data_IF_938966052679
#
_entry.id   IF_938966052679
#
_cell.length_a   1.000
_cell.length_b   1.000
_cell.length_c   1.000
_cell.angle_alpha   90.00
_cell.angle_beta   90.00
_cell.angle_gamma   90.00
#
_symmetry.space_group_name_H-M   'P 1'
#
loop_
_entity.id
_entity.type
_entity.pdbx_description
1 polymer ?
#
# COMPACT_ATOMS: atom_id res chain seq x y z
N UNK A 1 0.31 17.05 -19.21
CA UNK A 1 0.45 18.14 -18.30
C UNK A 1 -1.13 18.66 -18.13
N UNK A 2 -2.43 18.36 -18.99
CA UNK A 2 -3.74 18.74 -18.25
C UNK A 2 -3.85 18.11 -16.85
N UNK A 3 -3.68 16.81 -16.80
CA UNK A 3 -4.14 15.57 -16.28
C UNK A 3 -3.37 16.37 -14.50
N UNK A 4 -2.19 16.45 -14.69
CA UNK A 4 -1.75 16.81 -13.83
C UNK A 4 -2.03 18.67 -13.20
N UNK A 5 -2.36 19.09 -14.06
CA UNK A 5 -2.88 20.64 -13.74
C UNK A 5 -4.15 20.18 -13.20
N UNK A 6 -4.85 19.48 -13.74
CA UNK A 6 -6.44 18.80 -13.04
C UNK A 6 -5.57 18.57 -11.54
N UNK A 7 -5.19 17.93 -11.06
CA UNK A 7 -4.76 17.13 -9.75
C UNK A 7 -3.74 18.03 -9.17
N UNK A 8 -3.19 19.07 -9.67
CA UNK A 8 -2.68 20.13 -8.79
C UNK A 8 -4.03 20.91 -8.15
N UNK A 9 -5.15 21.30 -9.20
CA UNK A 9 -6.14 22.04 -9.07
C UNK A 9 -6.96 21.16 -8.09
N UNK A 10 -7.22 19.67 -8.07
CA UNK A 10 -7.60 19.33 -6.83
C UNK A 10 -7.46 18.90 -5.95
N UNK A 11 -5.83 18.90 -5.42
CA UNK A 11 -5.03 18.97 -4.00
C UNK A 11 -5.06 20.93 -3.74
N UNK A 12 -5.26 21.85 -4.31
CA UNK A 12 -5.43 22.96 -3.81
C UNK A 12 -6.97 23.85 -3.54
N UNK A 13 -7.75 22.93 -4.37
CA UNK A 13 -9.33 23.15 -3.83
C UNK A 13 -9.51 22.89 -2.46
N UNK A 14 -9.10 21.61 -2.53
CA UNK A 14 -9.14 20.41 -1.27
C UNK A 14 -8.20 21.36 0.07
N UNK A 15 -7.50 21.11 -0.25
CA UNK A 15 -6.71 22.48 1.00
C UNK A 15 -7.23 23.66 1.68
N UNK A 16 -8.26 24.51 0.14
CA UNK A 16 -9.02 25.56 0.32
C UNK A 16 -10.00 25.38 1.00
N UNK A 17 -10.69 24.54 1.09
CA UNK A 17 -12.08 23.99 1.03
C UNK A 17 -11.88 23.20 2.19
N UNK A 18 -10.77 22.21 2.74
CA UNK A 18 -10.63 21.93 4.09
C UNK A 18 -10.23 22.68 5.06
N UNK A 19 -9.32 23.80 4.47
CA UNK A 19 -9.02 24.84 5.88
C UNK A 19 -10.47 25.60 5.95
N UNK A 20 -11.05 25.53 5.40
CA UNK A 20 -12.52 26.64 6.00
C UNK A 20 -12.84 25.55 6.58
N UNK A 21 -13.43 24.56 6.01
CA UNK A 21 -14.34 23.67 7.24
C UNK A 21 -13.23 23.64 8.25
N UNK A 22 -12.08 23.54 8.37
CA UNK A 22 -11.58 23.26 10.03
C UNK A 22 -11.20 24.25 10.37
N UNK A 23 -11.53 25.69 10.26
CA UNK A 23 -11.69 26.88 10.92
C UNK A 23 -12.85 27.66 11.27
N UNK A 24 -14.11 26.98 10.56
CA UNK A 24 -15.26 27.23 10.28
C UNK A 24 -15.79 26.23 11.70
N UNK A 25 -15.52 25.16 12.37
CA UNK A 25 -16.00 23.76 12.63
C UNK A 25 -15.19 22.82 13.64
N UNK A 26 -14.03 23.12 12.76
CA UNK A 26 -13.05 22.10 13.53
C UNK A 26 -13.30 20.67 13.57
N UNK A 27 -14.26 20.35 12.74
CA UNK A 27 -15.01 18.91 12.22
C UNK A 27 -13.69 18.19 11.30
N UNK A 28 -12.63 18.30 10.75
CA UNK A 28 -12.18 17.33 9.78
C UNK A 28 -11.09 16.89 10.57
N UNK A 29 -10.63 17.27 11.60
CA UNK A 29 -9.65 17.11 12.93
C UNK A 29 -8.48 16.52 12.31
N UNK A 30 -7.99 17.64 10.93
CA UNK A 30 -6.53 17.56 10.53
C UNK A 30 -6.08 18.88 10.11
N UNK A 31 -4.81 18.90 10.46
CA UNK A 31 -4.19 20.52 10.63
C UNK A 31 -3.89 21.15 9.70
N UNK A 32 -3.54 20.46 8.13
CA UNK A 32 -2.98 20.50 6.83
C UNK A 32 -3.93 19.79 5.95
N UNK A 33 -5.07 20.09 5.81
CA UNK A 33 -6.07 19.27 4.68
C UNK A 33 -5.64 19.19 3.25
N UNK A 34 -5.38 18.07 2.53
CA UNK A 34 -6.54 16.78 2.56
C UNK A 34 -5.36 15.97 3.76
N UNK A 35 -4.62 15.99 3.96
CA UNK A 35 -3.50 15.56 4.73
C UNK A 35 -3.27 15.48 6.23
N UNK A 36 -3.40 14.39 6.50
CA UNK A 36 -2.89 14.27 8.13
C UNK A 36 -2.02 14.82 8.48
N UNK A 37 -1.18 15.88 8.79
CA UNK A 37 -0.20 16.94 8.92
C UNK A 37 -0.31 18.25 9.31
N UNK A 38 1.13 18.43 9.70
CA UNK A 38 1.26 20.34 10.48
C UNK A 38 2.32 20.34 9.51
N UNK A 39 2.33 22.30 8.98
CA UNK A 39 3.18 22.89 8.44
C UNK A 39 4.65 22.73 9.57
N UNK A 40 5.28 22.16 8.97
CA UNK A 40 6.68 22.14 9.47
C UNK A 40 7.70 22.29 8.71
N UNK A 41 8.07 23.25 8.04
CA UNK A 41 9.37 23.16 7.58
C UNK A 41 10.58 22.40 7.91
N UNK A 42 11.25 21.99 7.80
CA UNK A 42 12.92 21.35 8.52
C UNK A 42 13.37 20.69 7.77
N UNK A 43 15.14 20.61 8.11
CA UNK A 43 16.17 19.90 7.44
C UNK A 43 16.24 18.79 8.32
N UNK A 44 16.83 17.90 8.07
CA UNK A 44 17.47 16.62 8.75
C UNK A 44 18.54 15.65 8.55
N UNK A 45 18.72 15.00 9.65
CA UNK A 45 20.05 13.83 8.89
C UNK A 45 19.79 13.24 7.62
N UNK A 46 18.72 12.79 7.41
CA UNK A 46 18.04 11.79 6.28
C UNK A 46 18.27 12.98 4.68
N UNK A 47 18.06 14.52 4.90
CA UNK A 47 18.09 15.27 3.84
C UNK A 47 18.94 14.64 2.67
N UNK A 48 20.36 15.04 2.70
CA UNK A 48 21.43 14.80 2.24
C UNK A 48 21.15 13.03 1.36
N UNK A 49 20.92 11.67 2.08
CA UNK A 49 20.78 10.77 1.68
C UNK A 49 19.71 11.00 0.67
N UNK A 50 18.70 11.22 1.21
CA UNK A 50 17.21 11.27 0.30
C UNK A 50 18.14 12.29 -0.79
N UNK A 51 18.23 12.95 -1.10
CA UNK A 51 18.50 14.12 -2.56
C UNK A 51 19.99 13.26 -3.72
N UNK A 52 20.51 12.31 -2.29
CA UNK A 52 21.45 11.69 -3.31
C UNK A 52 20.90 10.29 -3.58
N UNK A 53 20.01 9.66 -2.87
CA UNK A 53 19.27 8.54 -3.78
C UNK A 53 18.21 9.05 -4.74
N UNK A 54 17.75 10.07 -4.52
CA UNK A 54 16.69 11.17 -5.88
C UNK A 54 17.94 11.28 -7.32
N UNK A 55 18.21 11.91 -7.18
CA UNK A 55 19.74 12.24 -8.24
C UNK A 55 20.02 10.76 -8.84
N UNK A 56 20.64 9.78 -8.31
CA UNK A 56 21.16 8.80 -8.37
C UNK A 56 20.22 7.83 -9.36
N UNK A 57 18.71 7.52 -9.08
CA UNK A 57 17.44 7.20 -9.52
C UNK A 57 17.38 7.99 -10.21
N UNK A 58 17.25 8.96 -10.33
CA UNK A 58 16.92 10.17 -11.54
C UNK A 58 17.69 9.65 -12.98
N UNK A 59 18.52 10.04 -12.61
CA UNK A 59 19.91 9.78 -13.52
C UNK A 59 20.10 8.92 -14.02
N UNK A 60 20.12 7.30 -13.32
CA UNK A 60 20.86 5.88 -13.87
C UNK A 60 19.88 4.73 -13.79
N UNK A 61 18.58 5.42 -13.21
CA UNK A 61 17.64 4.54 -12.71
C UNK A 61 16.91 3.60 -14.22
N UNK A 62 16.25 4.52 -14.86
CA UNK A 62 16.18 4.47 -16.43
C UNK A 62 16.81 3.41 -17.21
N UNK A 63 18.45 3.66 -17.16
CA UNK A 63 19.69 2.89 -17.67
C UNK A 63 19.76 1.58 -16.92
N UNK A 64 19.69 1.38 -15.73
CA UNK A 64 20.31 0.21 -14.92
C UNK A 64 19.01 -0.63 -15.24
N UNK A 65 17.94 -0.16 -15.11
CA UNK A 65 16.55 -1.15 -15.14
C UNK A 65 16.82 -1.57 -16.47
N UNK A 66 16.88 -0.97 -17.72
CA UNK A 66 17.36 -1.73 -18.70
C UNK A 66 18.35 -2.61 -18.82
N UNK A 67 19.42 -2.84 -18.44
CA UNK A 67 20.31 -3.38 -18.49
C UNK A 67 20.70 -4.39 -17.90
N UNK A 68 20.15 -4.09 -16.14
CA UNK A 68 20.56 -5.21 -15.12
C UNK A 68 19.54 -6.22 -15.18
N UNK A 69 20.66 -7.76 -15.05
CA UNK A 69 20.10 -8.94 -15.25
C UNK A 69 18.30 -8.93 -13.97
N UNK A 70 17.42 -9.55 -14.70
CA UNK A 70 15.95 -9.29 -13.69
C UNK A 70 16.08 -9.42 -12.61
N UNK A 71 17.00 -10.57 -11.70
CA UNK A 71 16.93 -10.86 -10.47
C UNK A 71 17.63 -9.62 -9.56
N UNK A 72 18.43 -9.00 -10.22
CA UNK A 72 19.28 -7.91 -9.63
C UNK A 72 18.80 -6.62 -9.87
N UNK A 73 17.81 -6.73 -10.62
CA UNK A 73 17.08 -5.83 -11.10
C UNK A 73 16.07 -5.15 -10.20
N UNK A 74 15.69 -7.12 -9.63
CA UNK A 74 14.65 -6.64 -8.77
C UNK A 74 14.95 -6.77 -6.95
N UNK A 75 16.36 -7.00 -6.64
CA UNK A 75 16.94 -6.62 -5.41
C UNK A 75 17.55 -5.36 -5.33
N UNK A 76 18.06 -4.64 -6.44
CA UNK A 76 18.52 -3.02 -6.40
C UNK A 76 17.28 -2.40 -6.34
N UNK A 77 16.33 -2.44 -6.88
CA UNK A 77 14.76 -1.63 -7.19
C UNK A 77 14.64 -1.72 -5.46
N UNK A 78 14.55 -3.19 -4.95
CA UNK A 78 13.92 -2.73 -3.21
C UNK A 78 15.29 -2.20 -2.34
N UNK A 79 16.12 -2.47 -2.99
CA UNK A 79 17.60 -2.24 -2.31
C UNK A 79 17.31 0.13 -2.48
N UNK A 80 17.23 0.27 -3.20
CA UNK A 80 16.98 1.36 -3.61
C UNK A 80 15.44 2.13 -3.15
N UNK A 81 14.65 1.14 -2.71
CA UNK A 81 13.42 1.63 -2.31
C UNK A 81 13.40 1.95 -1.06
N UNK A 82 14.24 0.46 -0.25
CA UNK A 82 14.65 0.90 0.60
C UNK A 82 15.48 2.09 1.80
N UNK A 83 16.28 2.44 0.73
CA UNK A 83 17.49 3.75 0.49
C UNK A 83 16.14 5.30 0.74
N UNK A 84 15.79 4.96 -0.43
CA UNK A 84 14.47 6.09 -0.55
C UNK A 84 13.81 6.46 0.78
N UNK A 85 12.96 5.13 1.03
CA UNK A 85 12.16 5.40 2.85
C UNK A 85 12.74 5.50 4.10
N UNK A 86 13.74 5.25 3.66
CA UNK A 86 14.60 5.10 5.02
C UNK A 86 15.50 6.44 5.09
N UNK A 87 16.24 6.93 4.12
CA UNK A 87 16.68 8.22 4.23
C UNK A 87 15.31 9.43 4.88
N UNK A 88 13.75 9.52 3.77
CA UNK A 88 12.92 10.26 3.90
C UNK A 88 12.60 9.88 5.54
N UNK A 89 12.53 8.94 6.62
CA UNK A 89 12.21 8.47 7.48
C UNK A 89 13.30 9.81 8.56
N UNK A 90 14.19 9.14 8.03
CA UNK A 90 15.62 9.78 8.81
C UNK A 90 15.76 11.56 8.72
N UNK A 91 14.80 11.83 7.34
CA UNK A 91 14.62 13.73 7.50
C UNK A 91 13.95 13.97 9.22
N UNK A 92 13.19 13.39 9.95
CA UNK A 92 12.65 13.71 10.86
C UNK A 92 13.60 13.18 12.53
N UNK A 93 14.72 12.34 11.84
CA UNK A 93 15.73 12.09 12.23
C UNK A 93 15.28 10.32 13.27
N UNK A 94 15.83 9.69 13.96
CA UNK A 94 15.53 8.20 14.32
C UNK A 94 14.91 8.24 15.45
N UNK A 95 14.76 9.23 16.22
CA UNK A 95 13.80 9.13 17.37
C UNK A 95 12.47 9.63 17.35
N UNK A 96 12.34 10.59 15.99
CA UNK A 96 10.61 11.06 15.65
C UNK A 96 10.01 10.18 14.26
N UNK A 97 11.30 10.02 13.29
CA UNK A 97 11.12 9.37 12.32
C UNK A 97 10.80 7.87 12.29
N UNK A 98 11.47 7.28 13.12
CA UNK A 98 11.97 5.95 13.05
C UNK A 98 11.18 5.21 14.47
N UNK A 99 12.17 5.43 15.77
CA UNK A 99 12.00 4.66 17.16
C UNK A 99 10.59 4.92 17.85
N UNK A 100 10.20 6.18 18.01
CA UNK A 100 9.06 6.49 17.82
C UNK A 100 7.71 6.71 17.75
N UNK A 101 7.59 6.21 16.31
CA UNK A 101 6.46 6.41 15.39
C UNK A 101 5.10 5.41 15.73
N UNK A 102 5.91 3.83 16.32
CA UNK A 102 4.74 3.04 17.00
C UNK A 102 4.82 2.64 18.50
N UNK A 103 4.98 3.67 18.71
CA UNK A 103 4.80 4.05 20.47
C UNK A 103 4.19 4.95 20.88
N UNK A 104 3.18 5.81 19.85
CA UNK A 104 2.31 6.55 20.61
C UNK A 104 1.31 5.79 21.22
N UNK A 105 -0.30 6.34 22.08
CA UNK A 105 -0.86 6.29 22.43
C UNK A 105 -1.66 5.56 21.76
N UNK A 106 -1.92 5.69 20.50
CA UNK A 106 -2.92 5.25 19.71
C UNK A 106 -2.28 3.80 19.17
N UNK A 107 -0.83 3.50 18.93
CA UNK A 107 -0.20 2.27 18.16
C UNK A 107 0.15 0.86 19.08
N UNK A 108 0.38 0.09 18.69
CA UNK A 108 0.62 -1.59 18.56
C UNK A 108 1.02 -1.95 19.89
N UNK A 109 2.44 -1.40 19.88
CA UNK A 109 3.67 -1.66 21.05
C UNK A 109 2.90 -1.25 22.23
N UNK A 110 1.83 -0.49 22.72
CA UNK A 110 1.74 0.38 24.06
C UNK A 110 0.95 -1.51 24.40
N UNK A 111 0.23 -2.70 23.91
CA UNK A 111 -0.46 -3.44 24.57
C UNK A 111 0.73 -4.62 24.31
N UNK A 112 1.57 -4.78 23.72
CA UNK A 112 2.90 -6.11 23.34
C UNK A 112 2.30 -6.69 24.89
N UNK A 113 2.44 -6.64 26.35
CA UNK A 113 2.15 -7.39 27.54
C UNK A 113 0.67 -7.77 27.56
N UNK A 114 -0.50 -7.48 27.13
CA UNK A 114 -1.71 -7.89 27.34
C UNK A 114 -2.07 -9.51 25.99
N UNK A 115 -0.95 -9.36 25.49
CA UNK A 115 -0.66 -10.71 25.16
C UNK A 115 0.33 -11.75 25.19
N UNK A 116 0.89 -11.35 26.69
CA UNK A 116 2.00 -12.51 26.96
C UNK A 116 1.02 -13.94 27.02
N UNK A 117 0.00 -13.79 27.19
CA UNK A 117 -1.05 -14.93 26.69
C UNK A 117 -2.11 -14.87 25.72
N UNK A 118 -1.31 -15.70 24.87
CA UNK A 118 -1.93 -15.64 23.32
C UNK A 118 -3.76 -15.86 23.33
N UNK A 119 -3.85 -17.43 24.22
CA UNK A 119 -4.98 -17.80 24.11
C UNK A 119 -6.06 -16.72 24.54
N UNK A 120 -6.23 -16.57 25.48
CA UNK A 120 -6.68 -15.58 26.64
C UNK A 120 -7.12 -14.32 25.66
N UNK A 121 -6.15 -13.03 25.29
CA UNK A 121 -6.08 -12.18 24.57
C UNK A 121 -6.83 -11.95 23.38
N UNK A 122 -6.78 -13.34 22.15
CA UNK A 122 -7.42 -13.39 21.10
C UNK A 122 -9.37 -13.44 21.32
N UNK A 123 -9.43 -14.94 22.34
CA UNK A 123 -10.80 -15.33 23.17
C UNK A 123 -11.51 -13.50 23.18
N UNK A 124 -10.89 -12.93 24.46
CA UNK A 124 -11.25 -11.80 24.73
C UNK A 124 -11.13 -10.31 23.53
N UNK A 125 -10.66 -10.14 22.43
CA UNK A 125 -10.00 -9.42 21.93
C UNK A 125 -10.89 -8.62 21.41
N UNK A 126 -12.04 -8.84 21.19
CA UNK A 126 -13.58 -8.28 20.50
C UNK A 126 -14.27 -7.66 21.51
N UNK A 127 -14.07 -7.77 22.39
CA UNK A 127 -14.74 -7.12 24.04
C UNK A 127 -13.86 -5.69 24.11
N UNK A 128 -12.66 -5.67 23.64
CA UNK A 128 -11.65 -4.47 24.05
C UNK A 128 -11.88 -3.24 22.26
N UNK A 129 -12.84 -3.37 21.63
CA UNK A 129 -12.65 -2.66 20.71
C UNK A 129 -13.58 -1.25 21.09
N UNK A 130 -14.87 -1.39 21.35
CA UNK A 130 -15.36 -0.63 21.45
C UNK A 130 -15.05 0.67 22.92
N UNK A 131 -15.12 1.42 22.64
CA UNK A 131 -14.55 3.17 23.17
C UNK A 131 -14.80 3.25 24.78
N UNK A 132 -16.04 2.28 25.28
CA UNK A 132 -16.82 2.37 26.19
C UNK A 132 -16.44 0.94 27.03
N UNK A 133 -15.56 0.44 26.43
CA UNK A 133 -15.34 -1.14 26.86
C UNK A 133 -14.45 -0.53 27.60
N UNK A 134 -14.16 -1.44 29.17
CA UNK A 134 -13.18 -1.58 30.09
C UNK A 134 -11.61 -1.89 29.36
N UNK A 135 -10.57 -1.40 29.43
CA UNK A 135 -9.87 -1.58 29.03
C UNK A 135 -9.40 -1.58 27.52
N UNK A 136 -10.23 -0.71 27.25
CA UNK A 136 -10.49 -0.75 25.57
C UNK A 136 -8.98 -0.81 24.64
N UNK A 137 -9.18 -1.39 23.69
CA UNK A 137 -7.27 -1.20 22.68
C UNK A 137 -7.36 0.30 21.95
N UNK A 138 -6.09 0.73 22.10
CA UNK A 138 -5.66 2.14 21.57
C UNK A 138 -6.52 1.90 19.85
N UNK A 139 -6.24 2.94 19.18
CA UNK A 139 -7.27 3.11 18.18
C UNK A 139 -6.69 2.07 17.22
N UNK A 140 -5.25 1.65 17.06
CA UNK A 140 -4.86 1.34 15.69
C UNK A 140 -5.12 -0.56 16.26
N UNK A 141 -5.27 -0.72 17.38
CA UNK A 141 -5.34 -2.20 17.67
C UNK A 141 -6.48 -2.37 17.36
N UNK A 142 -7.59 -1.52 18.05
CA UNK A 142 -9.21 -1.57 17.90
C UNK A 142 -9.59 -1.02 15.88
N UNK A 143 -8.75 -0.58 15.77
CA UNK A 143 -8.85 -0.88 13.84
C UNK A 143 -8.34 -1.81 13.06
N UNK A 144 -8.02 -2.90 13.65
CA UNK A 144 -7.32 -4.26 12.94
C UNK A 144 -7.75 -5.43 13.20
N UNK A 145 -7.74 -6.18 12.91
CA UNK A 145 -7.51 -7.66 13.53
C UNK A 145 -5.83 -8.08 13.81
N UNK A 146 -6.54 -8.76 14.92
CA UNK A 146 -5.16 -9.18 15.87
C UNK A 146 -3.92 -9.79 15.00
N UNK A 147 -3.67 -10.19 13.74
CA UNK A 147 -2.58 -10.09 13.37
C UNK A 147 -1.54 -9.14 12.95
N UNK A 148 -2.37 -7.76 12.67
CA UNK A 148 -1.51 -6.32 13.19
C UNK A 148 -0.60 -6.41 14.28
N UNK A 149 -1.66 -6.38 15.27
CA UNK A 149 -0.59 -6.70 16.84
C UNK A 149 0.27 -7.37 17.28
N UNK A 150 -0.44 -8.85 16.59
CA UNK A 150 0.74 -10.18 16.79
C UNK A 150 1.64 -10.46 15.91
N UNK A 151 2.02 -9.17 14.29
CA UNK A 151 3.20 -9.05 14.22
C UNK A 151 4.36 -8.63 15.05
N UNK A 152 3.95 -7.61 16.04
CA UNK A 152 5.27 -6.93 16.29
C UNK A 152 5.07 -7.10 17.91
N UNK A 153 4.05 -8.56 18.77
CA UNK A 153 4.20 -9.74 19.81
C UNK A 153 5.56 -10.50 19.21
N UNK A 154 5.02 -10.99 17.88
CA UNK A 154 6.18 -12.07 17.24
C UNK A 154 7.43 -11.15 17.38
N UNK A 155 7.68 -10.31 16.96
CA UNK A 155 9.15 -9.28 17.28
C UNK A 155 9.58 -9.19 18.36
N UNK A 156 8.68 -8.83 19.31
CA UNK A 156 9.03 -8.54 20.57
C UNK A 156 9.60 -10.38 21.18
N UNK A 157 8.73 -11.17 21.16
CA UNK A 157 9.39 -12.73 21.28
C UNK A 157 10.18 -13.07 21.02
N UNK A 158 10.49 -12.71 19.91
CA UNK A 158 12.43 -12.90 19.37
C UNK A 158 12.94 -12.09 20.07
N UNK A 159 13.20 -10.89 20.62
CA UNK A 159 13.78 -10.26 20.90
C UNK A 159 14.32 -8.85 20.52
N UNK A 160 13.71 -9.03 19.62
CA UNK A 160 13.40 -7.56 18.19
C UNK A 160 12.64 -6.62 18.63
N UNK A 161 12.38 -6.33 19.96
CA UNK A 161 11.11 -5.74 20.71
C UNK A 161 11.38 -4.26 20.75
N UNK A 162 10.36 -3.07 21.28
CA UNK A 162 10.77 -1.61 20.76
C UNK A 162 10.44 -1.12 19.56
N UNK A 163 10.00 0.70 19.76
CA UNK A 163 9.94 1.05 18.17
C UNK A 163 10.75 1.18 17.19
N UNK A 164 12.23 0.80 17.57
CA UNK A 164 13.07 1.04 16.80
C UNK A 164 13.52 -0.12 15.50
N UNK A 165 13.39 -1.63 16.38
CA UNK A 165 12.78 -2.70 15.78
C UNK A 165 11.65 -2.59 14.70
N UNK A 166 10.44 -2.20 15.56
CA UNK A 166 9.27 -2.31 14.55
C UNK A 166 8.82 -1.31 13.70
N UNK A 167 10.21 -0.04 13.39
CA UNK A 167 9.80 0.78 12.43
C UNK A 167 11.37 0.37 12.12
N UNK A 168 12.00 -0.47 11.86
CA UNK A 168 12.62 -1.04 10.81
C UNK A 168 12.41 -2.40 10.29
N UNK A 169 11.26 -3.16 10.70
CA UNK A 169 10.49 -4.07 10.05
C UNK A 169 9.56 -3.40 8.79
N UNK A 170 8.31 -2.08 9.64
CA UNK A 170 7.80 -1.59 8.47
C UNK A 170 8.37 -1.29 7.25
N UNK A 171 9.92 -0.66 7.50
CA UNK A 171 10.45 0.01 6.05
C UNK A 171 10.82 -1.27 5.24
N UNK A 172 11.74 -2.24 6.20
CA UNK A 172 12.11 -3.20 5.34
C UNK A 172 11.27 -4.23 4.60
N UNK A 173 10.59 -4.58 5.45
CA UNK A 173 9.60 -5.38 4.66
C UNK A 173 8.05 -4.41 3.79
N UNK A 174 7.74 -3.01 3.92
CA UNK A 174 6.94 -2.45 3.07
C UNK A 174 7.80 -2.11 1.73
N UNK A 175 8.73 -1.63 1.78
CA UNK A 175 9.84 -1.61 0.57
C UNK A 175 9.68 -2.94 -0.43
N UNK A 176 9.36 -3.70 -0.01
CA UNK A 176 10.03 -5.62 -0.12
C UNK A 176 8.54 -5.10 -1.54
N UNK A 177 7.31 -4.56 -1.32
CA UNK A 177 6.38 -4.48 -2.21
C UNK A 177 6.68 -4.08 -3.81
N UNK A 178 7.68 -2.98 -3.92
CA UNK A 178 8.59 -2.69 -5.17
C UNK A 178 8.61 -4.32 -5.77
N UNK A 179 9.62 -5.16 -5.11
CA UNK A 179 10.06 -6.52 -5.59
C UNK A 179 8.78 -7.27 -6.40
N UNK A 180 7.65 -7.19 -5.36
CA UNK A 180 6.50 -7.80 -5.32
C UNK A 180 6.10 -7.33 -6.61
N UNK A 181 5.37 -6.42 -6.62
CA UNK A 181 4.60 -5.26 -7.83
C UNK A 181 5.72 -6.01 -9.07
N UNK A 182 7.09 -5.44 -9.43
CA UNK A 182 7.95 -5.88 -10.76
C UNK A 182 7.56 -7.28 -11.17
N UNK A 183 8.15 -8.23 -9.66
CA UNK A 183 7.65 -9.60 -10.01
C UNK A 183 5.62 -10.05 -10.68
N UNK A 184 4.93 -9.26 -10.09
CA UNK A 184 3.78 -9.35 -10.89
C UNK A 184 3.38 -8.99 -12.37
N UNK A 185 3.78 -7.69 -12.47
CA UNK A 185 4.09 -7.22 -13.69
C UNK A 185 4.67 -8.06 -14.68
N UNK A 186 5.91 -8.27 -14.52
CA UNK A 186 6.70 -9.36 -15.76
C UNK A 186 5.91 -10.61 -15.49
N UNK A 187 5.30 -11.15 -14.76
CA UNK A 187 4.32 -12.56 -14.95
C UNK A 187 2.54 -11.71 -15.63
N UNK A 188 2.48 -10.95 -15.74
CA UNK A 188 0.96 -10.20 -16.02
C UNK A 188 0.79 -9.61 -17.61
N UNK A 189 2.63 -9.15 -17.71
CA UNK A 189 2.81 -8.22 -19.07
C UNK A 189 3.87 -8.61 -19.66
N UNK A 190 5.19 -8.01 -19.32
CA UNK A 190 6.12 -8.69 -19.97
C UNK A 190 7.60 -7.97 -18.70
N UNK A 191 8.57 -8.36 -19.37
CA UNK A 191 10.18 -7.46 -18.58
C UNK A 191 10.23 -6.45 -19.10
N UNK A 192 9.80 -5.85 -20.26
CA UNK A 192 10.38 -4.79 -20.82
C UNK A 192 9.25 -3.67 -20.01
N UNK A 193 7.61 -3.89 -19.69
CA UNK A 193 6.96 -3.11 -18.83
C UNK A 193 7.36 -3.34 -17.16
N UNK A 194 7.65 -4.01 -16.69
CA UNK A 194 8.26 -3.73 -15.24
C UNK A 194 9.33 -3.68 -15.44
N UNK A 195 10.20 -2.93 -16.25
CA UNK A 195 11.81 -2.50 -16.18
C UNK A 195 11.37 -1.18 -16.47
N UNK A 196 10.70 -0.93 -17.36
CA UNK A 196 9.90 1.12 -17.31
C UNK A 196 9.33 1.48 -16.31
N UNK A 197 8.54 0.61 -15.27
CA UNK A 197 7.72 0.78 -14.23
C UNK A 197 8.97 1.26 -12.89
N UNK A 198 10.08 0.01 -12.84
CA UNK A 198 11.09 -0.06 -12.03
C UNK A 198 11.35 1.23 -11.39
N UNK A 199 11.93 2.16 -11.73
CA UNK A 199 12.08 3.94 -11.34
C UNK A 199 11.34 4.32 -10.44
N UNK A 200 10.22 4.40 -11.32
CA UNK A 200 8.85 4.87 -10.16
C UNK A 200 8.37 4.32 -8.84
N UNK A 201 8.66 3.12 -9.59
CA UNK A 201 7.90 2.33 -8.22
C UNK A 201 8.76 2.61 -7.00
N UNK A 202 10.32 2.96 -7.04
CA UNK A 202 11.22 3.40 -6.08
C UNK A 202 10.98 4.70 -5.80
N UNK A 203 11.11 5.92 -6.78
CA UNK A 203 10.81 7.29 -6.21
C UNK A 203 9.21 7.62 -6.04
N UNK A 204 8.10 6.48 -5.54
CA UNK A 204 7.01 6.78 -5.47
C UNK A 204 7.03 7.88 -4.45
N UNK A 205 5.95 8.74 -4.10
CA UNK A 205 5.75 10.14 -2.66
C UNK A 205 5.74 9.04 -2.01
N UNK A 206 4.51 7.99 -2.25
CA UNK A 206 4.13 7.48 -1.20
C UNK A 206 4.87 6.83 -0.08
N UNK A 207 6.25 6.53 -0.59
CA UNK A 207 7.60 5.87 0.56
C UNK A 207 7.58 7.47 1.84
N UNK A 208 7.00 8.33 1.78
CA UNK A 208 6.44 9.04 2.92
C UNK A 208 6.50 8.58 3.96
N UNK A 209 5.01 8.03 3.62
CA UNK A 209 4.04 7.11 4.62
C UNK A 209 4.42 5.97 5.00
N UNK A 210 5.29 5.13 3.83
CA UNK A 210 5.91 4.00 4.21
C UNK A 210 6.89 3.89 5.21
N UNK A 211 7.03 4.84 5.10
CA UNK A 211 8.66 4.94 6.32
C UNK A 211 8.42 5.02 7.94
N UNK A 212 7.59 4.32 8.38
CA UNK A 212 7.52 3.51 9.92
C UNK A 212 5.83 3.70 10.03
N UNK A 213 5.02 3.17 9.09
CA UNK A 213 3.61 2.89 9.32
C UNK A 213 3.57 1.44 8.98
N UNK A 214 2.90 0.63 10.13
CA UNK A 214 2.33 -0.68 9.43
C UNK A 214 1.66 -0.88 8.46
N UNK A 215 1.00 0.22 7.46
CA UNK A 215 0.02 0.32 6.47
C UNK A 215 1.36 -0.24 5.69
N UNK A 216 3.02 0.31 5.92
CA UNK A 216 3.77 0.18 4.36
C UNK A 216 3.71 -1.48 4.64
N UNK A 217 3.59 -2.02 5.74
CA UNK A 217 4.46 -3.86 6.01
C UNK A 217 2.88 -4.19 5.65
N UNK A 218 1.52 -3.78 5.20
CA UNK A 218 0.61 -4.25 4.99
C UNK A 218 0.74 -4.56 3.32
N UNK A 219 0.65 -3.40 2.93
CA UNK A 219 1.09 -3.06 1.67
C UNK A 219 2.00 -3.93 0.70
N UNK A 220 3.17 -4.79 1.25
CA UNK A 220 4.13 -5.78 0.93
C UNK A 220 3.57 -6.66 1.00
N UNK A 221 2.93 -7.23 2.42
CA UNK A 221 1.88 -8.29 2.46
C UNK A 221 0.87 -8.89 1.19
N UNK A 222 0.35 -7.89 0.95
CA UNK A 222 -0.73 -8.04 -0.01
C UNK A 222 -0.08 -7.78 -1.36
N UNK A 223 0.79 -6.93 -1.53
CA UNK A 223 1.59 -7.45 -3.44
C UNK A 223 2.20 -8.20 -3.15
N UNK A 224 2.68 -9.06 -1.83
CA UNK A 224 3.47 -10.20 -2.27
C UNK A 224 2.29 -11.64 -2.75
N UNK A 225 1.02 -11.27 -1.99
CA UNK A 225 -0.20 -12.15 -2.36
C UNK A 225 -0.42 -12.00 -3.64
N UNK A 226 -0.94 -10.57 -4.27
CA UNK A 226 -1.00 -10.66 -5.88
C UNK A 226 0.09 -11.19 -6.43
N UNK A 227 1.40 -10.81 -6.24
CA UNK A 227 2.50 -11.18 -7.26
C UNK A 227 2.75 -13.03 -7.22
N UNK A 228 2.30 -13.31 -5.91
CA UNK A 228 2.27 -15.05 -6.09
C UNK A 228 1.05 -15.91 -6.92
N UNK A 229 -0.12 -15.03 -6.54
CA UNK A 229 -1.27 -15.36 -7.72
C UNK A 229 -0.81 -15.15 -8.59
N UNK A 230 -0.53 -13.98 -9.21
CA UNK A 230 0.15 -13.75 -10.73
C UNK A 230 1.18 -14.89 -11.29
N UNK A 231 2.26 -15.30 -10.41
CA UNK A 231 2.56 -16.64 -10.62
C UNK A 231 2.71 -17.77 -11.23
N UNK A 232 1.21 -18.19 -10.25
CA UNK A 232 0.42 -19.52 -10.00
C UNK A 232 -0.32 -19.78 -11.32
N UNK A 233 -1.10 -18.04 -11.92
CA UNK A 233 -1.51 -18.52 -13.12
C UNK A 233 -1.05 -18.16 -14.50
N UNK A 234 0.39 -18.00 -14.51
CA UNK A 234 0.78 -17.99 -15.75
C UNK A 234 1.91 -18.55 -15.90
N UNK A 235 1.71 -19.40 -16.95
CA UNK A 235 3.05 -20.50 -17.35
C UNK A 235 4.55 -20.07 -17.78
N UNK A 236 4.62 -18.71 -18.08
CA UNK A 236 5.71 -17.88 -18.11
C UNK A 236 6.82 -17.69 -17.36
N UNK A 237 6.83 -17.99 -15.69
CA UNK A 237 7.74 -17.49 -14.86
C UNK A 237 8.51 -18.70 -14.23
N UNK A 238 8.15 -19.91 -14.72
CA UNK A 238 8.70 -21.12 -14.17
C UNK A 238 9.62 -21.53 -14.97
N UNK A 239 11.16 -22.27 -14.98
CA UNK A 239 11.27 -22.79 -15.59
C UNK A 239 11.05 -24.28 -16.48
N UNK A 240 10.65 -24.30 -17.25
CA UNK A 240 10.15 -25.85 -18.16
C UNK A 240 10.66 -26.84 -17.58
N UNK A 241 11.62 -27.36 -16.81
CA UNK A 241 12.14 -28.42 -16.22
C UNK A 241 11.77 -28.62 -15.59
N UNK A 242 10.47 -28.44 -14.56
CA UNK A 242 9.58 -28.99 -13.02
C UNK A 242 8.72 -30.07 -13.50
N UNK A 243 8.87 -31.27 -13.11
CA UNK A 243 7.51 -31.93 -13.34
C UNK A 243 6.82 -31.81 -12.46
N UNK A 244 5.36 -31.49 -12.83
CA UNK A 244 4.27 -31.83 -12.40
C UNK A 244 3.51 -30.14 -11.60
N UNK A 245 3.72 -29.75 -11.87
CA UNK A 245 3.73 -28.10 -11.48
C UNK A 245 3.72 -27.91 -9.99
N UNK A 246 4.67 -28.35 -9.34
CA UNK A 246 4.72 -28.60 -7.66
C UNK A 246 5.20 -26.54 -7.67
N UNK A 247 5.64 -26.02 -7.83
CA UNK A 247 6.45 -24.53 -8.08
C UNK A 247 5.04 -23.71 -7.73
N UNK A 248 4.11 -23.64 -8.83
CA UNK A 248 2.77 -22.91 -9.37
C UNK A 248 1.58 -23.37 -8.53
N UNK A 249 1.77 -24.52 -7.57
CA UNK A 249 0.91 -24.82 -6.84
C UNK A 249 1.49 -24.51 -5.12
N UNK A 250 2.53 -24.40 -5.28
CA UNK A 250 3.05 -23.76 -3.87
C UNK A 250 2.91 -22.11 -4.17
N UNK A 251 3.22 -21.53 -4.92
CA UNK A 251 2.63 -19.96 -5.46
C UNK A 251 1.44 -19.88 -5.04
N UNK A 252 0.64 -20.69 -5.31
CA UNK A 252 -0.69 -20.73 -5.07
C UNK A 252 -1.33 -20.93 -4.18
N UNK A 253 -0.95 -21.75 -2.95
CA UNK A 253 -0.72 -21.52 -1.43
C UNK A 253 -0.46 -20.44 -0.96
N UNK A 254 0.50 -20.08 -1.01
CA UNK A 254 1.47 -19.29 -0.53
C UNK A 254 0.66 -18.24 -0.84
N UNK A 255 0.12 -17.81 -2.06
CA UNK A 255 -0.89 -16.87 -1.91
C UNK A 255 -1.62 -16.72 -1.40
N UNK A 256 -2.46 -17.72 -1.30
CA UNK A 256 -3.46 -17.90 -0.33
C UNK A 256 -3.00 -17.67 0.82
N UNK A 257 -2.28 -18.11 1.83
CA UNK A 257 -1.88 -17.90 3.11
C UNK A 257 -1.62 -16.11 3.22
N UNK A 258 -0.94 -15.49 2.18
CA UNK A 258 -0.68 -14.28 2.41
C UNK A 258 -1.83 -13.32 2.33
N UNK A 259 -3.08 -13.88 1.33
CA UNK A 259 -4.35 -13.22 0.80
C UNK A 259 -5.00 -13.05 2.22
N UNK A 260 -5.20 -14.45 3.07
CA UNK A 260 -5.50 -14.60 4.35
C UNK A 260 -4.94 -13.45 5.74
N UNK A 261 -3.47 -13.47 5.25
CA UNK A 261 -3.27 -12.81 6.33
C UNK A 261 -3.75 -11.41 5.97
N UNK A 262 -3.44 -11.00 4.95
CA UNK A 262 -3.64 -9.70 4.40
C UNK A 262 -4.94 -9.53 5.25
N UNK A 263 -6.00 -9.88 5.03
CA UNK A 263 -7.60 -10.08 5.39
C UNK A 263 -7.51 -9.98 6.98
N UNK A 264 -6.66 -10.58 7.70
CA UNK A 264 -6.92 -10.80 8.99
C UNK A 264 -5.37 -9.20 9.69
N UNK A 265 -4.83 -8.30 8.85
CA UNK A 265 -4.03 -7.53 9.17
C UNK A 265 -4.88 -6.25 8.72
N UNK A 266 -5.91 -6.10 7.92
CA UNK A 266 -7.04 -5.24 7.67
C UNK A 266 -8.01 -5.36 7.00
N UNK A 267 -9.15 -4.92 7.99
CA UNK A 267 -10.53 -5.44 7.36
C UNK A 267 -10.63 -4.73 5.97
N UNK A 268 -10.07 -3.37 5.70
CA UNK A 268 -10.27 -2.89 4.38
C UNK A 268 -9.57 -3.67 3.21
N UNK A 269 -8.39 -4.17 3.72
CA UNK A 269 -7.85 -5.17 2.53
C UNK A 269 -8.44 -6.30 1.89
N UNK A 270 -9.69 -7.08 2.46
CA UNK A 270 -10.52 -7.84 1.89
C UNK A 270 -10.82 -7.00 0.44
N UNK A 271 -10.28 -6.05 -0.06
CA UNK A 271 -10.81 -5.17 -1.14
C UNK A 271 -9.59 -5.46 -2.48
N UNK A 272 -8.56 -6.20 -2.02
CA UNK A 272 -7.72 -6.51 -2.78
C UNK A 272 -7.97 -7.95 -3.81
N UNK A 273 -9.10 -8.50 -3.40
CA UNK A 273 -10.11 -9.41 -4.13
C UNK A 273 -10.61 -8.68 -5.69
N UNK A 274 -10.44 -7.63 -5.44
CA UNK A 274 -10.75 -7.04 -6.75
C UNK A 274 -9.61 -6.98 -7.98
N UNK A 275 -8.50 -6.93 -7.39
CA UNK A 275 -7.09 -7.14 -7.92
C UNK A 275 -6.82 -8.12 -8.23
N UNK A 276 -7.04 -9.24 -7.68
CA UNK A 276 -7.38 -10.83 -7.61
C UNK A 276 -7.94 -11.12 -9.05
N UNK A 277 -9.45 -10.55 -8.57
CA UNK A 277 -10.42 -10.90 -9.71
C UNK A 277 -9.63 -10.38 -11.46
N UNK A 278 -8.85 -9.29 -11.08
CA UNK A 278 -8.50 -9.38 -12.18
C UNK A 278 -7.39 -9.72 -13.11
N UNK A 279 -6.80 -10.35 -11.94
CA UNK A 279 -5.24 -11.26 -12.39
C UNK A 279 -6.13 -12.01 -12.90
N UNK A 280 -7.18 -13.46 -12.34
CA UNK A 280 -7.38 -14.27 -13.02
C UNK A 280 -8.16 -14.06 -14.39
N UNK A 281 -8.79 -12.78 -14.37
CA UNK A 281 -9.50 -12.53 -15.89
C UNK A 281 -8.28 -12.36 -16.45
N UNK A 282 -7.08 -11.76 -16.46
CA UNK A 282 -6.19 -11.15 -17.69
C UNK A 282 -5.77 -12.77 -17.74
N UNK A 283 -5.79 -13.66 -17.01
CA UNK A 283 -4.73 -15.06 -16.92
C UNK A 283 -5.89 -16.02 -17.68
N UNK A 284 -6.73 -15.68 -17.63
CA UNK A 284 -8.50 -16.82 -18.03
C UNK A 284 -8.27 -18.64 -17.26
N UNK A 285 -7.66 -17.86 -15.96
CA UNK A 285 -7.31 -19.62 -15.31
C UNK A 285 -8.29 -19.26 -14.40
N UNK A 286 -8.56 -20.59 -13.45
CA UNK A 286 -9.43 -20.49 -12.40
C UNK A 286 -8.29 -21.43 -11.50
N UNK A 287 -7.56 -22.53 -11.69
CA UNK A 287 -6.70 -22.90 -11.67
C UNK A 287 -6.01 -22.83 -10.38
N UNK A 288 -5.49 -21.61 -9.89
CA UNK A 288 -4.44 -21.13 -8.71
C UNK A 288 -5.91 -21.08 -7.49
N UNK A 289 -6.86 -20.88 -7.59
CA UNK A 289 -8.53 -20.44 -6.54
C UNK A 289 -8.29 -21.72 -6.16
N UNK A 290 -8.34 -22.83 -6.00
CA UNK A 290 -8.82 -23.98 -5.00
C UNK A 290 -7.39 -23.78 -3.90
N UNK A 291 -6.32 -23.48 -4.27
CA UNK A 291 -5.17 -23.39 -3.41
C UNK A 291 -5.10 -22.49 -2.43
N UNK A 292 -5.80 -21.33 -3.08
CA UNK A 292 -5.33 -20.08 -2.60
C UNK A 292 -5.98 -19.81 -1.69
N UNK A 293 -7.62 -20.25 -1.85
CA UNK A 293 -9.10 -20.56 -1.07
C UNK A 293 -8.55 -21.35 -0.11
N UNK A 294 -7.44 -22.16 0.04
CA UNK A 294 -7.23 -23.52 0.84
C UNK A 294 -6.23 -22.81 2.24
N UNK A 295 -5.34 -21.76 1.07
CA UNK A 295 -4.17 -20.95 2.18
C UNK A 295 -5.40 -19.90 2.94
N UNK A 296 -5.84 -18.86 2.41
CA UNK A 296 -6.79 -17.83 2.70
C UNK A 296 -7.53 -18.68 3.96
N UNK A 297 -8.12 -19.88 3.71
CA UNK A 297 -9.22 -20.73 4.97
C UNK A 297 -8.38 -21.11 6.10
N UNK A 298 -6.94 -21.52 5.78
CA UNK A 298 -6.00 -22.21 6.88
C UNK A 298 -5.84 -20.62 7.72
N UNK A 299 -5.56 -19.60 7.28
CA UNK A 299 -5.53 -18.31 8.41
C UNK A 299 -6.61 -18.14 8.98
N UNK A 300 -7.73 -18.22 8.54
CA UNK A 300 -9.04 -18.07 9.17
C UNK A 300 -9.10 -18.80 9.96
N UNK A 301 -9.05 -20.24 9.73
CA UNK A 301 -9.11 -21.17 11.03
C UNK A 301 -8.62 -20.63 11.75
N UNK A 302 -7.28 -20.58 11.72
CA UNK A 302 -6.31 -20.59 12.96
C UNK A 302 -6.73 -19.76 13.90
N UNK A 303 -7.35 -18.58 13.54
CA UNK A 303 -7.51 -16.89 14.01
C UNK A 303 -9.14 -17.45 14.03
N UNK A 304 -10.11 -18.50 13.59
CA UNK A 304 -11.35 -18.74 14.83
C UNK A 304 -11.46 -19.32 15.81
N UNK A 305 -10.31 -20.85 15.49
CA UNK A 305 -9.97 -21.90 16.55
C UNK A 305 -9.40 -21.37 17.87
N UNK A 306 -8.11 -20.18 17.39
CA UNK A 306 -8.00 -19.24 18.61
C UNK A 306 -9.15 -18.34 19.08
N UNK A 307 -10.26 -18.51 19.08
CA UNK A 307 -11.63 -17.68 19.63
C UNK A 307 -11.60 -16.28 18.81
N UNK A 308 -11.31 -16.18 18.13
CA UNK A 308 -11.15 -14.30 16.90
C UNK A 308 -12.12 -14.66 16.18
N UNK A 309 -13.41 -13.99 16.74
CA UNK A 309 -14.02 -13.80 15.61
C UNK A 309 -14.33 -12.75 14.07
N UNK A 310 -14.17 -12.71 12.89
CA UNK A 310 -13.52 -11.45 11.82
C UNK A 310 -14.72 -10.74 12.26
N UNK A 311 -15.72 -11.35 11.82
CA UNK A 311 -17.40 -10.58 11.33
C UNK A 311 -17.28 -9.65 12.62
N UNK A 312 -17.56 -10.36 13.79
CA UNK A 312 -18.46 -9.47 14.85
C UNK A 312 -16.75 -7.93 15.32
N UNK A 313 -15.74 -8.48 15.21
CA UNK A 313 -14.54 -7.63 14.99
C UNK A 313 -14.96 -6.71 14.27
N UNK A 314 -15.28 -7.20 12.93
CA UNK A 314 -15.60 -6.15 11.80
C UNK A 314 -17.08 -4.94 11.96
N UNK A 315 -18.17 -5.59 12.43
CA UNK A 315 -19.06 -5.18 12.88
C UNK A 315 -18.72 -4.14 13.91
N UNK A 316 -18.06 -4.68 14.96
CA UNK A 316 -17.83 -3.47 16.34
C UNK A 316 -17.12 -2.61 15.67
N UNK A 317 -15.79 -2.61 14.97
CA UNK A 317 -15.38 -1.77 13.78
C UNK A 317 -16.13 -0.96 13.38
N UNK A 318 -17.14 -1.25 12.96
CA UNK A 318 -17.67 -0.48 11.99
C UNK A 318 -18.37 0.75 13.03
N UNK A 319 -18.81 0.16 14.59
CA UNK A 319 -19.28 0.97 15.68
C UNK A 319 -18.37 1.84 16.05
N UNK A 320 -17.38 1.71 16.70
CA UNK A 320 -15.91 1.94 17.16
C UNK A 320 -15.42 3.33 16.10
N UNK A 321 -15.40 3.08 14.84
CA UNK A 321 -15.03 4.06 13.72
C UNK A 321 -16.18 5.41 13.75
N UNK A 322 -17.38 5.06 14.03
CA UNK A 322 -17.99 6.34 14.69
C UNK A 322 -18.05 6.34 16.32
N UNK A 323 -17.57 5.93 17.31
CA UNK A 323 -17.29 6.64 18.10
C UNK A 323 -16.06 7.77 18.06
N UNK A 324 -15.63 8.17 17.29
CA UNK A 324 -13.75 8.88 17.37
C UNK A 324 -14.33 9.84 16.57
N UNK A 325 -13.36 10.42 15.88
CA UNK A 325 -13.44 11.75 14.56
C UNK A 325 -14.04 11.36 13.77
N UNK A 326 -14.16 10.00 13.09
CA UNK A 326 -15.12 10.23 11.85
C UNK A 326 -16.70 10.35 11.99
N UNK A 327 -17.19 10.48 13.67
CA UNK A 327 -18.84 10.32 13.91
C UNK A 327 -19.01 11.96 12.85
N UNK A 328 -17.61 13.05 13.21
CA UNK A 328 -18.10 14.59 13.00
C UNK A 328 -17.21 14.88 11.34
N UNK A 329 -16.10 13.68 11.00
CA UNK A 329 -15.95 14.07 9.86
C UNK A 329 -16.94 14.25 8.40
N UNK A 330 -16.75 15.27 7.67
CA UNK A 330 -17.89 15.36 6.35
C UNK A 330 -17.98 14.36 5.60
N UNK A 331 -18.50 13.46 5.32
CA UNK A 331 -18.48 12.45 3.66
C UNK A 331 -18.85 13.40 2.42
N UNK A 332 -19.18 14.49 2.64
CA UNK A 332 -19.24 15.31 1.30
C UNK A 332 -18.05 16.14 1.05
N UNK A 333 -17.13 16.39 1.98
CA UNK A 333 -15.62 16.61 1.94
C UNK A 333 -14.87 15.63 1.40
N UNK A 334 -14.65 14.54 2.42
CA UNK A 334 -13.83 13.50 2.81
C UNK A 334 -14.31 12.63 1.06
N UNK A 335 -14.90 12.18 0.54
CA UNK A 335 -14.91 11.64 -0.40
C UNK A 335 -14.17 12.02 -1.82
N UNK A 336 -14.10 13.51 -2.06
CA UNK A 336 -13.18 13.51 -2.92
C UNK A 336 -11.88 14.42 -2.67
N UNK A 337 -11.55 14.64 -0.93
CA UNK A 337 -10.63 15.31 -0.42
C UNK A 337 -9.61 13.84 -0.61
N UNK A 338 -10.27 12.52 0.06
CA UNK A 338 -9.63 11.70 -0.46
C UNK A 338 -8.48 11.12 -1.74
N UNK A 339 -9.63 11.76 -2.68
CA UNK A 339 -8.59 11.63 -4.07
C UNK A 339 -7.16 12.52 -4.14
N UNK A 340 -7.64 13.83 -3.72
CA UNK A 340 -6.40 14.64 -3.59
C UNK A 340 -5.35 13.86 -2.47
N UNK A 341 -5.48 13.68 -1.79
CA UNK A 341 -4.23 12.42 -0.78
C UNK A 341 -3.75 11.60 -1.94
N UNK A 342 -5.10 10.75 -2.54
CA UNK A 342 -4.57 9.84 -3.50
C UNK A 342 -3.60 10.43 -5.05
N UNK A 343 -3.93 11.39 -5.48
CA UNK A 343 -3.04 12.52 -6.09
C UNK A 343 -1.53 12.51 -5.39
N UNK A 344 -1.26 13.34 -3.86
CA UNK A 344 -0.31 13.53 -3.62
C UNK A 344 0.73 11.90 -3.49
N UNK A 345 0.00 11.16 -2.60
CA UNK A 345 0.74 9.81 -2.59
C UNK A 345 1.32 9.09 -3.70
N UNK A 346 0.84 9.30 -5.18
CA UNK A 346 0.89 8.68 -6.03
C UNK A 346 1.95 9.45 -6.94
N UNK A 347 1.60 10.87 -7.31
CA UNK A 347 2.69 11.57 -7.78
C UNK A 347 2.23 12.43 -8.71
N UNK A 348 2.78 13.09 -10.03
CA UNK A 348 2.77 13.69 -11.08
C UNK A 348 2.92 12.75 -12.47
N UNK A 349 3.64 11.85 -11.92
CA UNK A 349 3.88 11.04 -12.96
C UNK A 349 3.03 9.95 -12.98
N UNK A 350 2.66 9.58 -11.33
CA UNK A 350 0.88 8.50 -12.02
C UNK A 350 0.35 9.52 -12.73
N UNK A 351 -0.02 10.38 -11.86
CA UNK A 351 -1.62 11.28 -12.39
C UNK A 351 -1.52 10.99 -13.96
N UNK A 352 -0.26 11.78 -14.57
CA UNK A 352 -0.12 11.93 -16.00
C UNK A 352 -0.20 10.39 -16.19
N UNK A 353 0.18 9.40 -16.07
CA UNK A 353 -0.01 8.05 -16.34
C UNK A 353 -1.24 7.95 -16.30
N UNK A 354 -2.03 7.79 -14.95
CA UNK A 354 -3.76 7.35 -15.20
C UNK A 354 -4.66 7.97 -15.79
N UNK A 355 -4.01 9.48 -16.76
CA UNK A 355 -5.51 9.56 -17.90
C UNK A 355 -4.79 9.01 -18.84
N UNK A 356 -4.08 8.24 -19.37
CA UNK A 356 -3.36 7.43 -20.42
C UNK A 356 -4.25 6.19 -20.12
N UNK A 357 -3.92 5.46 -19.24
CA UNK A 357 -5.03 4.36 -18.67
C UNK A 357 -6.29 4.33 -18.58
N UNK A 358 -6.93 5.46 -18.23
CA UNK A 358 -8.49 5.51 -18.37
C UNK A 358 -8.45 5.74 -19.43
N UNK A 359 -8.00 6.84 -20.36
CA UNK A 359 -8.65 6.79 -22.20
C UNK A 359 -8.36 5.38 -22.62
N UNK A 360 -7.28 4.39 -22.52
CA UNK A 360 -7.55 3.14 -22.60
C UNK A 360 -8.35 1.84 -22.03
N UNK A 361 -8.98 2.71 -20.90
CA UNK A 361 -9.72 1.35 -20.29
C UNK A 361 -10.78 0.81 -21.00
N UNK A 362 -11.60 1.98 -21.72
CA UNK A 362 -12.86 0.59 -22.51
C UNK A 362 -12.38 -0.49 -23.27
N UNK A 363 -11.40 0.31 -24.02
CA UNK A 363 -10.80 -0.73 -25.10
C UNK A 363 -10.24 -2.05 -24.59
N UNK A 364 -9.61 -2.02 -23.70
CA UNK A 364 -8.77 -2.77 -22.59
C UNK A 364 -9.76 -4.16 -22.12
N UNK A 365 -11.23 -3.33 -21.82
CA UNK A 365 -11.94 -3.97 -21.10
C UNK A 365 -12.89 -4.74 -21.88
N UNK A 366 -13.09 -4.20 -23.07
CA UNK A 366 -13.63 -4.89 -24.75
C UNK A 366 -13.02 -6.54 -24.70
N UNK A 367 -11.45 -6.22 -25.11
CA UNK A 367 -10.50 -7.28 -24.89
C UNK A 367 -11.08 -8.32 -24.08
N UNK A 368 -11.18 -8.20 -23.08
CA UNK A 368 -11.89 -9.04 -21.65
C UNK A 368 -12.78 -10.05 -22.33
N UNK A 369 -13.75 -9.69 -23.34
CA UNK A 369 -14.86 -10.53 -23.42
C UNK A 369 -14.39 -11.57 -23.58
N UNK A 370 -15.31 -13.03 -23.50
CA UNK A 370 -15.10 -14.43 -24.05
C UNK A 370 -14.68 -14.41 -25.23
N UNK A 371 -15.42 -13.49 -26.20
CA UNK A 371 -15.67 -13.64 -28.06
C UNK A 371 -14.18 -13.25 -28.05
N UNK A 372 -13.64 -11.78 -27.66
CA UNK A 372 -12.69 -11.49 -28.36
C UNK A 372 -11.02 -12.36 -27.68
N UNK A 373 -11.25 -13.28 -27.68
CA UNK A 373 -9.46 -13.83 -27.42
C UNK A 373 -8.89 -13.27 -26.04
N UNK A 374 -8.04 -13.98 -26.13
CA UNK A 374 -6.82 -13.61 -24.88
C UNK A 374 -6.07 -11.90 -25.14
N UNK A 375 -5.89 -11.22 -24.46
CA UNK A 375 -5.81 -10.08 -24.40
C UNK A 375 -4.16 -9.70 -24.60
N UNK A 376 -3.43 -10.11 -25.45
CA UNK A 376 -2.22 -10.33 -25.39
C UNK A 376 -1.11 -9.29 -25.62
N UNK A 377 -2.10 -8.05 -26.09
CA UNK A 377 -0.81 -6.17 -25.89
C UNK A 377 -0.35 -6.26 -23.99
N UNK A 378 0.89 -6.06 -23.57
CA UNK A 378 1.27 -5.81 -22.69
C UNK A 378 0.27 -4.88 -21.64
N UNK A 379 0.72 -3.34 -22.92
CA UNK A 379 -0.26 -2.36 -22.58
C UNK A 379 -1.43 -2.63 -22.35
N UNK A 380 -2.17 -3.20 -22.89
CA UNK A 380 -3.66 -3.41 -22.35
C UNK A 380 -3.61 -4.27 -21.04
N UNK A 381 -3.03 -5.37 -20.65
CA UNK A 381 -2.93 -5.87 -19.97
C UNK A 381 -2.54 -5.17 -18.50
N UNK A 382 -1.69 -4.40 -18.09
CA UNK A 382 -1.40 -3.35 -17.35
C UNK A 382 -2.70 -2.59 -17.39
N UNK A 383 -3.22 -1.80 -18.10
CA UNK A 383 -4.24 -1.21 -18.31
C UNK A 383 -5.34 -1.58 -17.49
N UNK A 384 -6.14 -2.94 -17.62
CA UNK A 384 -6.78 -3.60 -17.06
C UNK A 384 -6.57 -4.11 -15.24
N UNK A 385 -4.71 -3.82 -15.42
CA UNK A 385 -4.66 -4.10 -13.95
C UNK A 385 -4.54 -2.80 -13.01
N UNK A 386 -4.37 -2.12 -13.89
CA UNK A 386 -4.74 -0.74 -13.11
C UNK A 386 -5.34 -0.06 -12.52
N UNK A 387 -6.86 -0.60 -13.81
CA UNK A 387 -7.80 0.31 -13.43
C UNK A 387 -8.66 -0.81 -12.48
N UNK A 388 -8.08 -2.18 -11.83
CA UNK A 388 -8.73 -3.06 -11.09
C UNK A 388 -8.52 -2.27 -9.94
N UNK A 389 -6.90 -1.58 -9.53
CA UNK A 389 -6.85 -1.21 -8.50
C UNK A 389 -7.17 0.36 -8.41
N UNK A 390 -7.71 1.11 -9.12
CA UNK A 390 -7.94 2.34 -9.15
C UNK A 390 -9.91 2.24 -8.93
N UNK A 391 -10.55 1.00 -9.21
CA UNK A 391 -11.66 0.15 -8.31
C UNK A 391 -12.00 -0.19 -7.60
N UNK A 392 -10.43 -0.71 -6.87
CA UNK A 392 -10.48 -0.80 -5.59
C UNK A 392 -10.80 0.31 -4.69
N UNK A 393 -9.68 1.51 -5.08
CA UNK A 393 -9.74 2.98 -3.95
C UNK A 393 -10.97 3.66 -4.36
N UNK A 394 -11.72 3.25 -5.18
CA UNK A 394 -13.11 4.15 -5.40
C UNK A 394 -13.77 3.44 -4.46
N UNK A 395 -14.20 2.18 -4.22
CA UNK A 395 -14.79 1.28 -3.93
C UNK A 395 -14.42 1.42 -2.02
N UNK A 396 -13.12 1.36 -1.88
CA UNK A 396 -12.79 2.15 -0.37
C UNK A 396 -13.31 3.32 -0.28
N UNK A 397 -13.06 4.49 -0.72
CA UNK A 397 -13.17 6.03 -0.52
C UNK A 397 -14.88 5.59 -0.69
N UNK A 398 -15.79 5.26 -1.55
CA UNK A 398 -17.25 5.12 -1.44
C UNK A 398 -17.86 4.51 -0.52
N UNK A 399 -17.34 3.73 0.10
CA UNK A 399 -17.77 3.51 1.23
C UNK A 399 -17.49 3.89 2.80
N UNK A 400 -16.99 5.35 2.99
CA UNK A 400 -17.54 5.96 3.73
C UNK A 400 -16.23 5.99 5.15
N UNK A 401 -15.70 4.51 4.88
CA UNK A 401 -14.74 3.65 5.85
C UNK A 401 -13.53 4.49 5.71
N UNK A 402 -12.94 5.47 5.45
CA UNK A 402 -11.76 6.48 5.28
C UNK A 402 -12.00 7.46 5.16
N UNK A 403 -12.52 8.53 5.72
CA UNK A 403 -12.42 9.52 6.51
C UNK A 403 -11.15 10.67 6.94
N UNK A 404 -10.43 10.74 5.77
CA UNK A 404 -9.06 11.54 6.36
C UNK A 404 -7.80 9.92 6.42
N UNK A 405 -6.61 10.33 6.48
CA UNK A 405 -5.50 9.35 6.53
C UNK A 405 -5.77 8.19 5.56
N UNK A 406 -6.37 8.39 4.52
CA UNK A 406 -5.87 7.60 3.24
C UNK A 406 -4.07 7.48 2.66
N UNK A 407 -3.36 8.75 3.09
CA UNK A 407 -2.18 8.86 2.62
C UNK A 407 -1.54 7.24 3.20
N UNK A 408 -2.22 6.83 4.01
CA UNK A 408 -1.44 5.85 4.56
C UNK A 408 -2.36 4.27 4.52
N UNK A 409 -3.54 4.48 4.52
CA UNK A 409 -4.16 3.37 4.67
C UNK A 409 -4.36 2.89 3.28
N UNK A 410 -4.64 3.66 2.26
CA UNK A 410 -4.69 3.05 1.21
C UNK A 410 -3.08 2.73 0.45
N UNK A 411 -1.98 2.99 0.55
CA UNK A 411 -0.62 2.07 0.55
C UNK A 411 -1.11 1.03 0.12
N UNK A 412 -1.63 0.03 0.27
CA UNK A 412 -1.64 -1.51 -0.02
C UNK A 412 -2.36 -1.51 -1.54
N UNK A 413 -2.98 -0.63 -1.79
CA UNK A 413 -3.53 -0.24 -3.34
C UNK A 413 -2.42 1.23 -3.99
N UNK A 414 -1.89 2.42 -3.74
CA UNK A 414 -1.16 3.05 -3.78
C UNK A 414 0.24 2.75 -4.57
N UNK A 415 0.53 1.39 -4.08
CA UNK A 415 2.12 0.72 -4.59
C UNK A 415 2.36 0.48 -5.79
N UNK A 416 0.48 -0.11 -6.31
CA UNK A 416 0.56 -0.18 -7.64
C UNK A 416 0.52 0.28 -8.58
N UNK A 417 -0.30 1.82 -8.60
CA UNK A 417 -0.71 3.00 -9.74
C UNK A 417 0.78 3.28 -10.26
N UNK A 418 2.10 3.31 -9.45
CA UNK A 418 3.20 4.00 -10.22
C UNK A 418 3.29 2.98 -11.13
N UNK A 419 2.66 1.50 -11.34
CA UNK A 419 2.93 0.55 -12.48
C UNK A 419 2.72 1.51 -14.25
N UNK A 420 1.68 2.54 -13.91
CA UNK A 420 0.81 2.86 -15.23
C UNK A 420 2.14 3.98 -15.55
N UNK A 421 3.09 4.07 -15.28
CA UNK A 421 4.39 5.02 -15.83
C UNK A 421 4.89 4.26 -16.59
N UNK A 422 4.71 3.08 -16.86
CA UNK A 422 5.19 2.33 -17.52
C UNK A 422 5.23 2.98 -19.18
N UNK A 423 3.85 3.15 -19.15
CA UNK A 423 2.91 3.99 -20.50
C UNK A 423 3.84 5.63 -21.00
N UNK A 424 3.94 6.31 -19.99
CA UNK A 424 5.17 7.12 -20.90
C UNK A 424 5.81 7.20 -21.62
N UNK A 425 6.08 8.41 -22.62
CA UNK A 425 7.07 8.07 -23.35
C UNK A 425 8.40 8.22 -22.51
N UNK A 426 9.22 7.46 -22.98
CA UNK A 426 10.77 7.30 -22.56
C UNK A 426 11.69 8.15 -22.83
N UNK A 427 11.34 9.11 -23.15
CA UNK A 427 12.54 10.46 -23.66
C UNK A 427 11.97 11.51 -22.10
N UNK A 428 11.03 11.74 -21.87
CA UNK A 428 10.52 11.80 -20.52
C UNK A 428 10.67 11.70 -19.22
N UNK A 429 11.25 10.14 -19.29
CA UNK A 429 11.07 8.97 -17.59
C UNK A 429 12.17 10.14 -16.42
N UNK A 430 13.01 10.86 -16.77
CA UNK A 430 14.47 11.68 -15.70
C UNK A 430 13.13 12.47 -15.24
N UNK A 431 12.52 13.44 -16.37
CA UNK A 431 11.70 14.69 -16.02
C UNK A 431 10.52 14.09 -15.21
N UNK A 432 9.66 12.89 -15.11
CA UNK A 432 8.77 12.08 -14.64
C UNK A 432 9.17 12.11 -13.24
N UNK A 433 10.63 11.67 -13.18
CA UNK A 433 10.85 11.32 -12.01
C UNK A 433 11.30 11.89 -10.91
N UNK A 434 11.90 13.20 -11.53
CA UNK A 434 12.23 14.59 -11.01
C UNK A 434 11.32 15.42 -10.39
N UNK A 435 10.32 15.04 -10.41
CA UNK A 435 8.53 15.62 -10.57
C UNK A 435 8.12 14.70 -9.05
N UNK A 436 8.49 13.74 -9.29
CA UNK A 436 8.17 12.89 -7.96
C UNK A 436 8.48 12.56 -6.80
N UNK A 437 10.01 12.69 -6.91
CA UNK A 437 10.94 12.96 -6.20
C UNK A 437 11.04 14.40 -5.48
N UNK A 438 10.84 15.24 -6.28
CA UNK A 438 10.25 16.72 -5.92
C UNK A 438 9.13 16.95 -4.98
N UNK A 439 7.96 15.89 -4.99
CA UNK A 439 6.91 16.36 -4.45
C UNK A 439 7.35 15.62 -3.40
N UNK A 440 7.42 13.97 -3.33
CA UNK A 440 7.90 13.44 -2.28
C UNK A 440 9.14 13.97 -1.10
N UNK A 441 10.10 14.72 -2.01
CA UNK A 441 11.01 15.85 -0.80
C UNK A 441 9.99 17.19 -0.24
N UNK A 442 9.45 17.87 -1.32
CA UNK A 442 8.78 19.27 -0.69
C UNK A 442 7.63 18.58 0.68
N UNK A 443 6.95 17.86 0.05
CA UNK A 443 5.97 16.97 1.06
C UNK A 443 6.77 16.83 2.48
N UNK A 444 8.05 16.09 2.68
CA UNK A 444 8.69 15.93 3.80
C UNK A 444 9.28 16.68 4.42
N UNK A 445 10.12 17.85 3.73
CA UNK A 445 10.65 18.54 4.44
C UNK A 445 9.69 19.87 4.93
N UNK A 446 8.40 20.02 3.96
CA UNK A 446 7.41 21.16 4.37
C UNK A 446 6.17 20.45 5.66
N UNK A 447 6.13 19.64 5.95
CA UNK A 447 5.06 18.79 6.39
C UNK A 447 5.58 17.98 7.02
N UNK A 448 5.45 18.13 8.71
CA UNK A 448 5.18 17.18 9.51
C UNK A 448 3.80 16.26 9.66
N UNK A 449 4.30 15.00 9.21
CA UNK A 449 3.35 13.88 9.25
C UNK A 449 3.29 13.04 10.20
N UNK A 450 1.76 12.67 10.77
CA UNK A 450 1.88 11.85 12.16
C UNK A 450 2.48 10.43 12.18
N UNK A 451 2.42 10.02 10.62
CA UNK A 451 3.31 8.62 10.20
C UNK A 451 4.76 8.81 10.26
#
# INVERSE_FOLDING_TARGET
>A
MAAVAGGALLVTVAALVGTAIERADGSLHVNWPPLYASWFPHLGPGTPAALAVAVVVIVHGPSLAARLRWRRLVLTGWAAALAWTGSLALIDGWRTGIANRLTTAYEYLTVIRRFDDLGPALRDFTHHILNNAPDHWPAHVAGHPPAAVLTFVGLDRIGLGGGGWAGLWCITAGTSAVAAVLIGLRALTDEATARRAAPFLVLTPAAVWMGTSADGYFAAVAAWSLALLALAATRRALPRRSPGGAPMRAAALASGLLFGLTCYLSYGLTLIALIAAAILLLTRTLRPLPLLAAGALAVAAVFTLAGFSWWEGYRLLVERYYQGAAAVRPYAYWVWGNLACTVLITGPATVAALRRTLAAAPAALRGLRPSAGPLRAPSGRLVVLVTAVVLAVLVADLSGMSKAETERIWLPFAVWLPAACALLPARWHRAWLAAQAALALLVNHLLYTGW
#
